data_IF_205661710842
#
_entry.id   IF_205661710842
#
_cell.length_a   1.000
_cell.length_b   1.000
_cell.length_c   1.000
_cell.angle_alpha   90.00
_cell.angle_beta   90.00
_cell.angle_gamma   90.00
#
_symmetry.space_group_name_H-M   'P 1'
#
loop_
_entity.id
_entity.type
_entity.pdbx_description
1 polymer ?
#
# COMPACT_ATOMS: atom_id res chain seq x y z
N UNK A 1 14.35 13.48 8.29
CA UNK A 1 12.92 12.48 8.74
C UNK A 1 14.03 10.98 7.59
N UNK A 2 14.03 10.47 8.63
CA UNK A 2 14.39 9.24 8.20
C UNK A 2 12.81 8.43 7.39
N UNK A 3 13.54 7.80 6.33
CA UNK A 3 12.35 7.27 5.22
C UNK A 3 11.74 6.19 5.67
N UNK A 4 12.40 5.37 6.51
CA UNK A 4 11.59 4.37 7.47
C UNK A 4 10.70 4.66 7.82
N UNK A 5 10.62 6.18 9.24
CA UNK A 5 9.76 6.48 9.89
C UNK A 5 8.36 7.40 9.22
N UNK A 6 8.73 8.02 7.78
CA UNK A 6 7.60 8.19 7.13
C UNK A 6 6.98 7.00 6.34
N UNK A 7 7.50 5.64 6.09
CA UNK A 7 6.80 4.89 5.26
C UNK A 7 5.95 4.08 6.99
N UNK A 8 6.22 4.06 8.23
CA UNK A 8 5.86 3.92 9.37
C UNK A 8 4.66 4.61 9.83
N UNK A 9 4.86 5.84 9.15
CA UNK A 9 3.89 6.78 9.88
C UNK A 9 2.71 6.90 8.79
N UNK A 10 3.05 6.43 7.93
CA UNK A 10 1.32 6.17 6.62
C UNK A 10 1.12 4.64 6.74
N UNK A 11 1.90 3.95 7.37
CA UNK A 11 1.14 2.47 7.78
C UNK A 11 0.23 3.14 9.22
N UNK A 12 0.52 3.76 9.67
CA UNK A 12 -0.39 3.90 11.11
C UNK A 12 -1.33 4.82 10.88
N UNK A 13 -0.91 5.55 10.15
CA UNK A 13 -2.03 7.03 10.39
C UNK A 13 -2.98 7.23 9.01
N UNK A 14 -2.99 6.61 7.85
CA UNK A 14 -3.88 6.18 6.52
C UNK A 14 -4.59 5.15 7.11
N UNK A 15 -5.64 6.09 7.31
CA UNK A 15 -6.99 5.29 7.15
C UNK A 15 -7.99 4.88 5.57
N UNK A 16 -7.47 5.25 4.85
CA UNK A 16 -8.39 5.42 3.38
C UNK A 16 -8.53 3.48 3.33
N UNK A 17 -9.89 3.79 2.90
CA UNK A 17 -10.14 2.65 2.24
C UNK A 17 -9.38 2.01 0.68
N UNK A 18 -9.27 0.48 0.42
CA UNK A 18 -8.41 0.55 -0.17
C UNK A 18 -10.09 0.24 -1.72
N UNK A 19 -9.13 0.84 -3.28
CA UNK A 19 -10.33 1.17 -3.30
C UNK A 19 -11.24 -0.29 -3.84
N UNK A 20 -12.21 -0.32 -4.03
CA UNK A 20 -13.37 -1.91 -3.87
C UNK A 20 -13.39 -2.37 -3.05
N UNK A 21 -12.42 -2.23 -1.89
CA UNK A 21 -12.52 -3.45 -0.72
C UNK A 21 -13.02 -2.69 0.62
N UNK A 22 -13.27 -3.82 0.95
CA UNK A 22 -13.80 -3.39 2.88
C UNK A 22 -12.58 -3.15 3.65
N UNK A 23 -11.44 -3.20 3.16
CA UNK A 23 -9.95 -3.30 3.61
C UNK A 23 -9.66 -2.07 3.82
N UNK A 24 -9.02 -1.39 4.68
CA UNK A 24 -8.00 -0.15 4.42
C UNK A 24 -6.49 -0.48 3.88
N UNK A 25 -6.13 0.35 2.73
CA UNK A 25 -4.70 0.32 1.92
C UNK A 25 -3.60 -0.38 2.97
N UNK A 26 -3.07 0.01 3.93
CA UNK A 26 -2.54 -0.44 5.34
C UNK A 26 -2.96 -2.09 5.12
N UNK A 27 -3.97 -2.18 5.68
CA UNK A 27 -4.35 -4.32 5.93
C UNK A 27 -3.70 -4.48 4.72
N UNK A 28 -4.37 -4.34 3.64
CA UNK A 28 -4.05 -5.47 2.44
C UNK A 28 -2.78 -5.36 2.15
N UNK A 29 -1.88 -4.22 2.49
CA UNK A 29 -0.43 -4.58 2.41
C UNK A 29 0.06 -5.74 3.15
N UNK A 30 -0.32 -5.29 4.63
CA UNK A 30 0.34 -5.82 5.80
C UNK A 30 -0.25 -7.52 5.03
N UNK A 31 -1.32 -7.69 5.20
CA UNK A 31 -2.03 -8.85 5.27
C UNK A 31 -0.94 -9.94 3.94
N UNK A 32 -0.90 -8.96 2.57
CA UNK A 32 -0.22 -9.67 1.82
C UNK A 32 1.47 -10.10 2.03
N UNK A 33 2.08 -8.88 3.03
CA UNK A 33 3.66 -9.47 3.88
C UNK A 33 3.29 -10.90 4.62
N UNK A 34 2.56 -10.81 5.21
CA UNK A 34 2.10 -11.23 6.45
C UNK A 34 2.00 -12.94 5.73
N UNK A 35 1.22 -13.04 4.55
CA UNK A 35 1.07 -14.45 4.14
C UNK A 35 2.56 -15.18 3.42
N UNK A 36 3.42 -14.03 2.92
CA UNK A 36 4.83 -13.97 2.09
C UNK A 36 5.52 -14.45 3.18
N UNK A 37 5.64 -13.89 4.34
CA UNK A 37 6.47 -14.65 5.52
C UNK A 37 5.91 -15.67 5.89
N UNK A 38 4.45 -16.30 5.76
CA UNK A 38 4.43 -17.49 6.76
C UNK A 38 4.50 -18.51 5.53
N UNK A 39 4.62 -18.23 4.49
CA UNK A 39 5.49 -18.82 3.40
C UNK A 39 6.86 -18.83 3.26
N UNK A 40 7.42 -18.71 4.07
CA UNK A 40 9.25 -18.53 4.49
C UNK A 40 9.57 -17.74 3.06
N UNK A 41 8.95 -17.44 2.55
CA UNK A 41 9.45 -16.58 1.06
C UNK A 41 10.63 -15.40 1.99
N UNK A 42 11.39 -15.25 0.96
CA UNK A 42 12.75 -14.25 0.89
C UNK A 42 12.45 -13.10 1.60
N UNK A 43 12.89 -12.50 2.28
CA UNK A 43 12.86 -10.93 3.35
C UNK A 43 12.39 -10.19 2.11
N UNK A 44 12.98 -10.15 0.71
CA UNK A 44 12.92 -9.44 -0.32
C UNK A 44 11.53 -8.75 -0.91
N UNK A 45 10.85 -10.31 -1.30
CA UNK A 45 8.87 -10.77 -1.76
C UNK A 45 9.06 -10.23 -0.19
N UNK A 46 8.55 -10.28 0.83
CA UNK A 46 7.97 -10.14 1.91
C UNK A 46 7.75 -8.20 2.32
N UNK A 47 9.07 -7.63 1.58
CA UNK A 47 9.36 -6.22 1.15
C UNK A 47 8.62 -5.66 0.21
N UNK A 48 8.59 -6.64 -0.61
CA UNK A 48 7.94 -6.26 -2.04
C UNK A 48 6.39 -6.33 -1.56
N UNK A 49 6.00 -7.37 -0.77
CA UNK A 49 4.47 -7.70 -0.50
C UNK A 49 3.70 -6.40 0.30
N UNK A 50 5.09 -5.77 1.12
CA UNK A 50 4.45 -4.95 2.46
C UNK A 50 4.50 -3.45 1.29
N UNK A 51 4.88 -2.70 0.77
CA UNK A 51 5.14 -2.03 -0.26
C UNK A 51 4.69 -1.83 -1.70
N UNK A 52 4.24 -2.68 -2.19
CA UNK A 52 3.52 -2.77 -3.39
C UNK A 52 2.80 -1.81 -4.13
N UNK A 53 1.85 -1.48 -3.52
CA UNK A 53 0.46 -0.47 -3.57
C UNK A 53 0.77 1.17 -2.55
N UNK A 54 2.34 0.91 -2.10
CA UNK A 54 2.64 2.09 -1.18
C UNK A 54 1.98 3.77 -2.00
N UNK A 55 2.39 3.64 -3.34
CA UNK A 55 1.61 4.80 -4.08
C UNK A 55 0.48 5.30 -3.60
N UNK A 56 -0.29 4.54 -3.55
CA UNK A 56 -2.25 5.05 -2.58
C UNK A 56 -1.69 5.91 -1.82
N UNK A 57 -0.78 5.76 -0.58
CA UNK A 57 -1.07 7.03 0.13
C UNK A 57 -0.31 8.55 -0.16
N UNK A 58 0.11 8.50 -1.26
CA UNK A 58 0.78 9.71 -2.17
C UNK A 58 -0.17 10.49 -3.23
N UNK A 59 -1.06 9.01 -3.88
CA UNK A 59 -1.89 10.12 -4.34
C UNK A 59 -3.37 10.42 -3.74
N UNK A 60 -3.64 12.11 -4.02
CA UNK A 60 -4.42 13.26 -2.91
C UNK A 60 -5.94 12.44 -3.31
N UNK A 61 -6.10 11.82 -4.43
CA UNK A 61 -7.88 11.15 -4.88
C UNK A 61 -7.89 10.50 -5.49
N UNK A 62 -7.59 8.91 -5.30
CA UNK A 62 -7.84 8.07 -5.92
C UNK A 62 -8.92 7.94 -6.69
N UNK A 63 -10.29 8.16 -6.23
CA UNK A 63 -11.89 7.76 -6.41
C UNK A 63 -11.68 8.59 -7.89
N UNK A 64 -10.93 9.98 -7.81
CA UNK A 64 -11.03 11.08 -8.94
C UNK A 64 -10.43 10.63 -10.22
N UNK A 65 -9.13 9.54 -9.92
CA UNK A 65 -8.52 9.22 -10.65
C UNK A 65 -9.66 8.27 -11.65
N UNK A 66 -9.90 7.39 -10.42
CA UNK A 66 -10.45 6.41 -11.43
C UNK A 66 -12.14 6.74 -12.28
N UNK A 67 -12.47 7.68 -11.83
CA UNK A 67 -13.74 7.88 -12.13
C UNK A 67 -13.55 9.25 -13.99
N UNK A 68 -12.30 9.73 -13.44
CA UNK A 68 -11.72 10.60 -15.00
C UNK A 68 -11.03 9.39 -15.56
N UNK A 69 -10.75 8.19 -15.51
CA UNK A 69 -10.12 7.16 -16.58
C UNK A 69 -8.91 7.53 -16.48
N UNK A 70 -8.45 8.33 -15.85
CA UNK A 70 -6.90 8.56 -15.10
C UNK A 70 -6.14 7.51 -14.66
N UNK A 71 -4.83 7.36 -14.99
CA UNK A 71 -3.71 6.73 -14.54
C UNK A 71 -3.06 7.51 -13.14
N UNK A 72 -2.88 6.99 -11.72
CA UNK A 72 -2.31 7.68 -10.78
C UNK A 72 -0.66 7.34 -10.92
N UNK A 73 0.15 6.32 -12.13
CA UNK A 73 1.12 6.19 -12.20
C UNK A 73 1.74 5.58 -10.47
N UNK A 74 0.82 4.53 -9.88
CA UNK A 74 1.22 4.10 -8.75
C UNK A 74 1.83 2.88 -9.08
N UNK A 75 2.07 1.85 -9.99
CA UNK A 75 2.45 0.86 -10.64
C UNK A 75 3.27 0.82 -11.59
N UNK A 76 3.98 2.00 -11.73
CA UNK A 76 4.81 2.47 -12.88
C UNK A 76 6.21 2.56 -12.76
#
# INVERSE_FOLDING_TARGET
MHILDKIISNFKNNKSLYIGEKITISEHMIQSAMLAEKAKSKDLLVCSCLLHDYGHFIIEDPDELVKNNKDGNHET
#
